data_IF_531828464891
#
_entry.id   IF_531828464891
#
_cell.length_a   1.000
_cell.length_b   1.000
_cell.length_c   1.000
_cell.angle_alpha   90.00
_cell.angle_beta   90.00
_cell.angle_gamma   90.00
#
_symmetry.space_group_name_H-M   'P 1'
#
loop_
_entity.id
_entity.type
_entity.pdbx_description
1 polymer ?
#
# COMPACT_ATOMS: atom_id res chain seq x y z
N UNK A 1 0.68 -1.99 25.15
CA UNK A 1 -0.40 -1.11 24.78
C UNK A 1 -0.12 0.39 24.78
N UNK A 2 -0.11 0.48 23.31
CA UNK A 2 0.07 1.78 22.80
C UNK A 2 -0.91 2.77 23.64
N UNK A 3 -0.16 3.68 23.74
CA UNK A 3 -0.69 4.94 24.54
C UNK A 3 -2.52 5.82 23.58
N UNK A 4 -3.58 5.72 24.40
CA UNK A 4 -4.49 6.32 23.43
C UNK A 4 -4.81 7.87 23.28
N UNK A 5 -3.42 8.05 23.11
CA UNK A 5 -3.14 9.29 22.20
C UNK A 5 -3.42 9.63 20.89
N UNK A 6 -3.36 8.91 20.39
CA UNK A 6 -3.67 8.61 19.21
C UNK A 6 -5.12 8.51 18.31
N UNK A 7 -6.06 8.70 19.07
CA UNK A 7 -7.58 8.97 18.84
C UNK A 7 -7.64 9.83 18.71
N UNK A 8 -7.00 10.85 17.52
CA UNK A 8 -7.92 11.66 16.47
C UNK A 8 -8.46 11.50 15.64
N UNK A 9 -9.50 12.01 16.26
CA UNK A 9 -10.97 12.16 15.97
C UNK A 9 -10.81 12.52 14.27
N UNK A 10 -9.71 13.18 13.58
CA UNK A 10 -9.07 13.39 12.08
C UNK A 10 -8.56 12.14 11.55
N UNK A 11 -8.68 11.40 11.92
CA UNK A 11 -7.79 10.25 11.27
C UNK A 11 -8.77 9.19 10.65
N UNK A 12 -8.17 8.65 9.72
CA UNK A 12 -9.45 7.66 8.83
C UNK A 12 -8.65 6.91 7.90
N UNK A 13 -9.12 5.61 8.22
CA UNK A 13 -8.56 4.49 7.26
C UNK A 13 -9.66 3.88 6.02
N UNK A 14 -9.17 3.68 5.01
CA UNK A 14 -10.05 3.12 3.95
C UNK A 14 -9.35 2.08 3.49
N UNK A 15 -10.43 1.13 3.69
CA UNK A 15 -10.18 -0.31 2.27
C UNK A 15 -10.65 -0.02 1.36
N UNK A 16 -10.26 -0.82 0.40
CA UNK A 16 -10.45 -0.72 -1.37
C UNK A 16 -10.69 -2.75 -1.16
N UNK A 17 -10.61 -2.81 -2.43
CA UNK A 17 -11.12 -4.34 -3.26
C UNK A 17 -9.89 -5.50 -2.78
N UNK A 18 -8.49 -4.38 -2.65
CA UNK A 18 -7.34 -5.75 -2.91
C UNK A 18 -6.81 -6.46 -1.88
N UNK A 19 -7.14 -5.95 -0.27
CA UNK A 19 -7.07 -6.55 0.72
C UNK A 19 -7.54 -6.04 2.21
N UNK A 20 -9.05 -6.42 1.94
CA UNK A 20 -10.24 -6.03 3.32
C UNK A 20 -9.51 -6.60 4.51
N UNK A 21 -8.92 -7.83 4.90
CA UNK A 21 -8.90 -8.32 5.79
C UNK A 21 -8.19 -7.61 6.46
N UNK A 22 -6.91 -7.35 5.67
CA UNK A 22 -5.42 -6.82 6.15
C UNK A 22 -5.98 -4.79 6.73
N UNK A 23 -6.91 -4.72 6.11
CA UNK A 23 -7.50 -2.92 6.30
C UNK A 23 -7.57 -2.85 7.29
N UNK A 24 -8.43 -3.95 7.64
CA UNK A 24 -9.63 -4.33 8.85
C UNK A 24 -9.07 -4.46 10.04
N UNK A 25 -7.65 -5.47 10.14
CA UNK A 25 -6.19 -5.65 11.10
C UNK A 25 -5.57 -4.49 11.66
N UNK A 26 -5.08 -3.47 10.37
CA UNK A 26 -4.44 -2.14 10.60
C UNK A 26 -5.62 -1.34 11.63
N UNK A 27 -7.02 -1.26 10.95
CA UNK A 27 -7.46 -0.60 11.98
C UNK A 27 -8.22 -1.00 12.96
N UNK A 28 -8.11 -1.78 13.27
CA UNK A 28 -7.77 -2.80 14.89
C UNK A 28 -6.95 -2.72 15.61
N UNK A 29 -5.90 -2.58 15.48
CA UNK A 29 -4.54 -1.97 15.47
C UNK A 29 -4.26 -0.36 16.05
N UNK A 30 -5.27 0.01 15.35
CA UNK A 30 -4.90 1.77 15.69
C UNK A 30 -5.68 2.08 16.48
N UNK A 31 -6.88 1.11 16.54
CA UNK A 31 -8.01 1.02 17.48
C UNK A 31 -9.32 1.99 16.92
N UNK A 32 -9.58 2.17 15.83
CA UNK A 32 -10.37 3.08 14.96
C UNK A 32 -11.10 1.81 14.52
N UNK A 33 -12.62 2.40 13.75
CA UNK A 33 -13.09 2.33 12.63
C UNK A 33 -12.43 2.25 11.14
N UNK A 34 -13.10 1.53 10.35
CA UNK A 34 -13.12 1.17 9.05
C UNK A 34 -13.51 2.61 8.74
N UNK A 35 -13.27 3.82 7.76
CA UNK A 35 -14.22 4.68 7.27
C UNK A 35 -14.98 3.24 6.17
N UNK A 36 -16.25 4.49 5.61
CA UNK A 36 -17.63 3.90 4.93
C UNK A 36 -16.99 4.65 3.68
N UNK A 37 -17.26 3.46 2.84
CA UNK A 37 -17.08 3.72 1.28
C UNK A 37 -17.51 2.40 0.34
N UNK A 38 -17.98 2.65 -0.73
CA UNK A 38 -18.46 1.88 -1.66
C UNK A 38 -17.58 1.86 -2.92
N UNK A 39 -17.13 0.62 -3.34
CA UNK A 39 -16.61 0.73 -5.16
C UNK A 39 -17.48 -0.43 -5.49
N UNK A 40 -18.47 0.26 -6.92
CA UNK A 40 -18.62 -0.35 -7.81
C UNK A 40 -18.13 -0.38 -9.53
N UNK A 41 -18.64 -1.44 -9.93
CA UNK A 41 -18.27 -2.14 -11.26
C UNK A 41 -19.42 -1.77 -12.05
N UNK A 42 -19.24 -1.07 -13.46
CA UNK A 42 -19.84 -1.05 -14.06
C UNK A 42 -19.81 -2.19 -14.88
N UNK A 43 -21.00 -2.61 -16.09
CA UNK A 43 -21.02 -3.50 -16.82
C UNK A 43 -19.78 -3.57 -18.00
N UNK A 44 -19.14 -2.51 -18.17
CA UNK A 44 -18.10 -2.28 -18.82
C UNK A 44 -16.78 -2.47 -18.70
N UNK A 45 -16.83 -2.50 -17.29
CA UNK A 45 -15.34 -2.68 -16.43
C UNK A 45 -14.98 -1.12 -15.83
N UNK A 46 -15.97 0.23 -15.90
CA UNK A 46 -15.47 1.31 -15.54
C UNK A 46 -15.72 1.05 -13.91
N UNK A 47 -15.15 1.46 -12.97
CA UNK A 47 -15.16 1.72 -11.42
C UNK A 47 -15.74 3.05 -11.12
N UNK A 48 -16.84 2.71 -10.20
CA UNK A 48 -17.19 3.91 -9.50
C UNK A 48 -16.86 3.86 -8.35
N UNK A 49 -15.90 4.94 -7.43
CA UNK A 49 -16.34 4.96 -5.56
C UNK A 49 -16.88 6.05 -5.48
N UNK A 50 -17.17 5.74 -3.66
CA UNK A 50 -18.16 6.83 -3.37
C UNK A 50 -18.03 6.85 -1.92
N UNK A 51 -17.56 7.84 -1.41
CA UNK A 51 -17.10 8.07 0.21
C UNK A 51 -18.26 8.40 1.29
N UNK A 52 -18.86 7.20 1.71
CA UNK A 52 -19.95 7.75 2.39
C UNK A 52 -20.20 8.64 3.45
N UNK A 53 -18.90 9.36 4.40
CA UNK A 53 -18.96 10.15 5.21
C UNK A 53 -18.05 11.17 4.56
N UNK A 54 -18.30 12.08 5.86
CA UNK A 54 -17.18 13.38 5.43
C UNK A 54 -15.82 13.02 6.06
N UNK A 55 -14.85 13.60 5.37
CA UNK A 55 -13.40 13.55 5.33
C UNK A 55 -12.84 14.68 5.33
N UNK A 56 -13.34 15.60 4.91
CA UNK A 56 -13.02 17.09 4.96
C UNK A 56 -11.83 17.37 6.48
N UNK A 57 -10.41 17.93 6.32
CA UNK A 57 -9.49 18.03 6.99
C UNK A 57 -9.25 17.25 7.07
N UNK A 58 -9.30 15.72 7.45
CA UNK A 58 -8.74 14.73 8.15
C UNK A 58 -7.75 13.83 7.78
N UNK A 59 -6.67 13.27 7.29
CA UNK A 59 -5.42 12.44 7.15
C UNK A 59 -6.65 11.50 7.18
N UNK A 60 -6.10 11.01 5.49
CA UNK A 60 -6.77 9.83 5.22
C UNK A 60 -5.53 8.90 5.24
N UNK A 61 -5.82 7.49 5.16
CA UNK A 61 -5.16 6.51 4.84
C UNK A 61 -5.99 5.33 4.54
N UNK A 62 -5.29 5.06 2.50
CA UNK A 62 -5.85 4.10 2.03
C UNK A 62 -5.36 2.76 2.12
N UNK A 63 -5.55 1.87 2.36
CA UNK A 63 -5.30 0.51 2.01
C UNK A 63 -5.56 -0.13 0.69
N UNK A 64 -4.87 -0.31 0.16
CA UNK A 64 -4.65 -1.32 -1.56
C UNK A 64 -3.34 -1.27 -1.62
N UNK A 65 -2.87 -2.83 -1.75
CA UNK A 65 -2.00 -3.71 -2.38
C UNK A 65 -2.59 -3.38 -3.84
N UNK A 66 -1.42 -3.26 -4.85
CA UNK A 66 -1.25 -3.49 -6.24
C UNK A 66 -1.26 -4.73 -6.97
N UNK A 67 -1.69 -5.53 -6.29
CA UNK A 67 -1.66 -7.45 -6.64
C UNK A 67 -2.72 -7.64 -7.56
N UNK A 68 -2.76 -9.12 -7.99
CA UNK A 68 -3.36 -8.92 -8.78
C UNK A 68 -5.35 -8.99 -8.39
N UNK A 69 -5.86 -8.58 -9.27
CA UNK A 69 -5.92 -7.90 -10.43
C UNK A 69 -5.57 -6.42 -10.61
N UNK A 70 -3.94 -6.20 -10.95
CA UNK A 70 -3.02 -5.35 -10.94
C UNK A 70 -3.64 -3.97 -11.20
N UNK A 71 -4.04 -3.63 -12.56
CA UNK A 71 -4.64 -2.93 -13.15
C UNK A 71 -5.94 -2.42 -12.71
N UNK A 72 -6.96 -3.13 -12.06
CA UNK A 72 -7.58 -3.18 -11.22
C UNK A 72 -7.52 -2.27 -10.11
N UNK A 73 -6.65 -2.65 -9.04
CA UNK A 73 -6.69 -2.71 -7.94
C UNK A 73 -6.10 -0.74 -8.09
N UNK A 74 -5.14 -0.72 -9.23
CA UNK A 74 -4.27 0.70 -9.34
C UNK A 74 -5.06 1.52 -9.92
N UNK A 75 -6.30 1.36 -10.73
CA UNK A 75 -7.55 2.04 -11.09
C UNK A 75 -8.05 2.52 -9.96
N UNK A 76 -8.68 1.55 -8.58
CA UNK A 76 -9.45 1.66 -7.91
C UNK A 76 -8.69 2.79 -7.01
N UNK A 77 -7.28 2.64 -6.85
CA UNK A 77 -6.82 3.40 -6.06
C UNK A 77 -6.41 4.81 -6.38
N UNK A 78 -6.10 4.89 -7.81
CA UNK A 78 -6.28 6.28 -8.00
C UNK A 78 -7.68 7.09 -8.28
N UNK A 79 -8.60 6.60 -8.50
CA UNK A 79 -9.65 6.99 -7.95
C UNK A 79 -9.92 7.44 -6.69
N UNK A 80 -9.59 6.57 -5.98
CA UNK A 80 -10.11 7.21 -4.72
C UNK A 80 -9.24 8.11 -3.79
N UNK A 81 -7.56 7.99 -4.22
CA UNK A 81 -6.74 9.32 -4.20
C UNK A 81 -7.76 10.62 -4.69
N UNK A 82 -7.93 10.94 -5.99
CA UNK A 82 -8.78 12.10 -6.63
C UNK A 82 -10.44 12.32 -5.92
N UNK A 83 -11.01 11.29 -5.34
CA UNK A 83 -12.22 11.17 -4.60
C UNK A 83 -11.88 12.02 -2.82
N UNK A 84 -10.67 11.75 -2.67
CA UNK A 84 -10.55 12.39 -1.41
C UNK A 84 -9.65 13.24 -0.94
N UNK A 85 -9.10 13.85 -2.60
CA UNK A 85 -8.16 15.05 -2.74
C UNK A 85 -9.99 16.29 -3.20
N UNK A 86 -10.79 15.41 -3.86
CA UNK A 86 -12.19 16.78 -3.74
C UNK A 86 -12.79 16.66 -2.63
N UNK A 87 -13.11 15.76 -2.15
CA UNK A 87 -13.33 15.53 -0.54
C UNK A 87 -13.11 16.72 0.42
N UNK A 88 -12.00 17.58 0.09
CA UNK A 88 -10.91 18.49 0.84
C UNK A 88 -10.47 17.72 2.32
N UNK A 89 -9.92 16.36 1.78
CA UNK A 89 -8.90 15.70 2.97
C UNK A 89 -7.43 16.29 3.19
N UNK A 90 -7.32 16.32 4.49
CA UNK A 90 -5.78 17.14 4.46
C UNK A 90 -4.76 16.69 3.84
N UNK A 91 -4.46 15.34 4.54
CA UNK A 91 -3.57 14.58 3.73
C UNK A 91 -3.93 13.35 3.30
N UNK A 92 -3.73 12.91 2.17
CA UNK A 92 -4.06 11.38 1.51
C UNK A 92 -2.65 10.57 1.46
N UNK A 93 -2.42 10.01 2.34
CA UNK A 93 -1.72 8.82 2.81
C UNK A 93 -2.23 7.75 2.06
N UNK A 94 -0.87 7.02 1.23
CA UNK A 94 -1.42 5.49 0.40
C UNK A 94 -0.53 4.41 1.15
N UNK A 95 -1.07 3.38 1.56
CA UNK A 95 -0.75 2.24 2.14
C UNK A 95 -0.45 0.71 1.13
N UNK A 96 0.63 0.71 0.62
CA UNK A 96 0.83 -0.17 -0.79
C UNK A 96 1.52 -1.47 -0.24
N UNK A 97 1.07 -2.52 0.54
CA UNK A 97 1.57 -3.81 0.58
C UNK A 97 2.45 -4.69 -0.44
N UNK A 98 2.00 -4.03 -1.52
CA UNK A 98 1.97 -4.72 -2.75
C UNK A 98 2.65 -3.75 -3.69
N UNK A 99 3.62 -2.99 -4.30
CA UNK A 99 3.83 -2.16 -5.40
C UNK A 99 3.79 -2.95 -7.00
N UNK A 100 2.44 -2.47 -7.70
CA UNK A 100 2.18 -3.37 -8.72
C UNK A 100 3.65 -2.73 -9.92
N UNK A 101 3.53 -3.13 -10.62
CA UNK A 101 4.94 -2.83 -11.54
C UNK A 101 6.04 -3.07 -11.23
N UNK A 102 6.65 -2.91 -9.67
CA UNK A 102 7.99 -3.08 -9.21
C UNK A 102 9.19 -3.32 -9.99
N UNK A 103 8.79 -4.48 -10.87
CA UNK A 103 10.05 -4.91 -11.31
C UNK A 103 10.52 -4.24 -12.63
N UNK A 104 9.74 -3.46 -13.31
CA UNK A 104 9.86 -3.24 -14.27
C UNK A 104 10.75 -1.31 -14.02
N UNK A 105 11.39 -1.36 -13.09
CA UNK A 105 12.38 -0.77 -12.03
C UNK A 105 13.51 -0.15 -12.92
N UNK A 106 13.97 -0.88 -14.33
CA UNK A 106 14.69 -0.12 -15.57
C UNK A 106 14.61 -0.48 -16.87
N UNK A 107 15.34 -0.12 -17.84
CA UNK A 107 15.29 -0.65 -19.05
C UNK A 107 16.35 -1.63 -19.23
N UNK A 108 16.05 -2.98 -19.87
CA UNK A 108 16.70 -4.17 -20.05
C UNK A 108 17.22 -4.05 -21.10
N UNK A 109 16.39 -3.26 -21.75
CA UNK A 109 16.62 -3.22 -23.12
C UNK A 109 15.99 -1.79 -23.81
N UNK A 110 16.53 -1.81 -25.43
CA UNK A 110 16.28 -0.30 -25.60
C UNK A 110 15.06 -0.53 -26.03
N UNK A 111 14.72 1.16 -25.99
CA UNK A 111 12.66 0.93 -26.31
C UNK A 111 11.74 0.46 -25.33
N UNK A 112 12.34 -0.36 -23.77
CA UNK A 112 11.70 -0.61 -23.10
C UNK A 112 11.04 0.77 -22.12
N UNK A 113 9.57 0.52 -21.24
CA UNK A 113 9.37 1.29 -20.16
C UNK A 113 9.93 1.25 -18.59
N UNK A 114 10.00 2.36 -18.27
CA UNK A 114 10.46 2.25 -16.74
C UNK A 114 8.99 2.43 -15.99
N UNK A 115 7.50 1.28 -16.26
CA UNK A 115 6.93 1.12 -15.90
C UNK A 115 6.55 1.38 -14.13
N UNK A 116 7.37 1.48 -13.33
CA UNK A 116 7.35 1.73 -12.18
C UNK A 116 7.35 3.30 -11.63
N UNK A 117 8.32 4.10 -12.63
CA UNK A 117 8.40 5.47 -12.58
C UNK A 117 7.16 6.17 -12.92
N UNK A 118 6.30 5.36 -14.12
CA UNK A 118 5.54 5.62 -14.48
C UNK A 118 3.95 5.68 -13.22
N UNK A 119 4.09 4.33 -12.45
CA UNK A 119 2.92 4.22 -11.97
C UNK A 119 3.00 5.40 -10.54
N UNK A 120 4.78 5.45 -10.24
CA UNK A 120 4.78 6.62 -9.43
C UNK A 120 4.24 7.93 -9.36
N UNK A 121 4.26 8.57 -10.93
CA UNK A 121 4.30 9.61 -11.51
C UNK A 121 2.42 9.52 -11.50
N UNK A 122 1.87 8.48 -12.06
CA UNK A 122 -0.58 8.59 -11.45
C UNK A 122 -0.51 8.86 -10.32
N UNK A 123 0.49 7.88 -9.42
CA UNK A 123 0.23 8.17 -8.09
C UNK A 123 0.18 9.45 -6.88
N UNK A 124 1.14 10.23 -7.48
CA UNK A 124 1.61 11.67 -7.49
C UNK A 124 0.61 12.57 -7.92
N UNK A 125 0.21 12.76 -9.24
CA UNK A 125 -0.90 13.47 -9.95
C UNK A 125 -1.91 13.25 -9.52
N UNK A 126 -2.60 11.90 -8.92
CA UNK A 126 -3.62 12.00 -8.12
C UNK A 126 -3.63 12.52 -7.31
N UNK A 127 -3.02 12.93 -6.69
CA UNK A 127 -2.84 13.56 -5.31
C UNK A 127 -2.48 12.88 -3.73
N UNK A 128 -1.59 11.83 -4.01
CA UNK A 128 -1.17 11.26 -2.80
C UNK A 128 0.06 12.30 -2.20
N UNK A 129 -0.28 11.94 -0.57
CA UNK A 129 0.78 13.11 -0.35
C UNK A 129 1.96 11.91 0.48
N UNK A 130 1.88 11.01 0.07
CA UNK A 130 2.67 9.98 1.65
C UNK A 130 2.22 8.60 1.11
N UNK A 131 3.36 7.85 0.48
CA UNK A 131 3.55 6.46 0.66
C UNK A 131 4.20 5.80 1.72
N UNK A 132 3.22 4.33 2.12
CA UNK A 132 3.46 3.42 3.15
C UNK A 132 4.01 2.35 1.86
N UNK A 133 5.09 1.87 1.70
CA UNK A 133 5.47 0.49 0.85
C UNK A 133 5.36 -0.60 1.64
N UNK A 134 5.29 -2.01 1.16
CA UNK A 134 6.29 -3.48 2.30
C UNK A 134 7.25 -3.77 0.95
N UNK A 135 8.54 -3.83 0.97
CA UNK A 135 9.45 -4.91 0.62
C UNK A 135 9.12 -4.48 -1.25
N UNK A 136 9.25 -3.44 -1.21
CA UNK A 136 10.05 -2.54 -2.44
C UNK A 136 10.58 -4.02 -3.50
N UNK A 137 10.32 -4.00 -4.68
CA UNK A 137 11.19 -5.12 -5.38
C UNK A 137 12.51 -4.75 -5.53
N UNK A 138 12.77 -3.40 -5.52
CA UNK A 138 14.29 -2.74 -4.96
C UNK A 138 14.22 -1.23 -4.65
N UNK A 139 15.23 -1.36 -3.62
CA UNK A 139 14.75 0.00 -2.59
C UNK A 139 14.76 1.18 -3.54
N UNK A 140 15.62 1.31 -4.32
CA UNK A 140 16.16 2.62 -5.10
C UNK A 140 14.27 2.86 -5.96
N UNK A 141 13.51 2.50 -6.02
CA UNK A 141 12.23 2.34 -6.53
C UNK A 141 11.43 3.51 -5.43
N UNK A 142 12.35 3.76 -4.26
CA UNK A 142 11.77 5.02 -3.29
C UNK A 142 12.53 6.17 -3.77
N UNK A 143 13.37 6.19 -4.89
CA UNK A 143 13.50 7.52 -5.82
C UNK A 143 12.69 7.79 -6.58
N UNK A 144 11.93 7.16 -7.39
CA UNK A 144 10.73 7.51 -7.89
C UNK A 144 9.91 8.30 -7.97
N UNK A 145 9.68 8.72 -6.57
CA UNK A 145 8.32 8.89 -5.83
C UNK A 145 9.35 10.63 -5.34
N UNK A 146 8.80 11.64 -5.89
CA UNK A 146 8.90 13.16 -5.24
C UNK A 146 7.87 13.20 -3.69
N UNK A 147 7.42 12.27 -3.34
CA UNK A 147 6.40 12.37 -1.92
C UNK A 147 7.20 11.20 -1.29
N UNK A 148 6.96 11.68 0.06
CA UNK A 148 7.57 11.07 0.87
C UNK A 148 7.44 9.22 1.23
N UNK A 149 8.21 8.70 1.04
CA UNK A 149 8.00 6.99 1.05
C UNK A 149 8.27 6.31 2.41
N UNK A 150 7.40 5.39 3.38
CA UNK A 150 8.19 5.08 4.42
C UNK A 150 8.07 3.66 3.51
N UNK A 151 9.34 2.97 3.35
CA UNK A 151 9.80 1.58 2.72
C UNK A 151 10.51 0.19 4.44
N UNK A 152 8.75 -0.38 4.42
CA UNK A 152 8.83 -1.24 5.74
C UNK A 152 9.62 -2.24 5.06
N UNK A 153 9.90 -3.27 6.06
CA UNK A 153 10.34 -4.53 5.76
C UNK A 153 9.93 -5.48 6.19
N UNK A 154 9.36 -6.36 5.62
CA UNK A 154 8.92 -7.92 5.94
C UNK A 154 10.33 -8.74 6.68
N UNK A 155 11.00 -8.65 6.77
CA UNK A 155 12.40 -9.76 7.38
C UNK A 155 12.12 -9.48 8.59
N UNK A 156 12.31 -8.82 9.46
CA UNK A 156 12.78 -8.35 10.92
C UNK A 156 11.17 -9.57 11.28
N UNK A 157 9.80 -9.37 10.78
CA UNK A 157 8.84 -10.33 11.09
C UNK A 157 8.98 -11.64 10.78
N UNK A 158 9.66 -12.01 9.90
CA UNK A 158 10.03 -13.42 8.97
C UNK A 158 10.68 -13.84 10.05
N UNK A 159 12.06 -13.02 10.52
CA UNK A 159 13.09 -13.50 11.99
C UNK A 159 12.30 -14.24 12.70
N UNK A 160 11.87 -13.05 13.29
CA UNK A 160 10.74 -13.28 14.74
C UNK A 160 10.31 -14.77 15.11
N UNK A 161 9.58 -14.90 13.85
CA UNK A 161 8.41 -15.92 13.64
C UNK A 161 9.14 -17.47 13.48
N UNK A 162 10.65 -16.96 12.71
CA UNK A 162 11.79 -18.15 13.15
C UNK A 162 12.37 -18.47 14.12
N UNK A 163 12.82 -17.26 15.01
CA UNK A 163 13.22 -17.14 16.00
C UNK A 163 12.52 -18.07 17.53
N UNK A 164 11.16 -17.51 17.22
CA UNK A 164 10.27 -18.26 18.38
C UNK A 164 9.51 -19.54 17.88
N UNK A 165 9.79 -20.03 16.44
CA UNK A 165 9.63 -21.65 16.37
C UNK A 165 9.86 -22.64 17.33
N UNK A 166 9.79 -23.30 18.00
CA UNK A 166 10.23 -24.12 19.17
C UNK A 166 10.94 -25.43 18.13
N UNK A 167 10.24 -25.81 17.19
CA UNK A 167 10.95 -27.03 15.85
C UNK A 167 12.33 -26.62 15.09
N UNK A 168 12.37 -25.14 14.92
CA UNK A 168 13.61 -24.46 14.63
C UNK A 168 14.96 -24.05 15.58
N UNK A 169 16.05 -25.06 15.01
CA UNK A 169 17.51 -24.63 15.92
C UNK A 169 18.08 -23.51 15.17
N UNK A 170 18.24 -22.18 15.26
CA UNK A 170 18.71 -21.13 14.64
C UNK A 170 20.43 -21.74 14.57
N UNK A 171 21.14 -22.04 15.22
CA UNK A 171 22.13 -22.46 15.30
C UNK A 171 22.46 -23.38 14.23
N UNK A 172 21.47 -24.36 14.17
CA UNK A 172 22.09 -25.67 13.15
C UNK A 172 20.77 -25.15 11.36
N UNK A 173 20.81 -24.07 11.46
CA UNK A 173 20.10 -23.42 10.36
C UNK A 173 21.07 -22.40 9.28
N UNK A 174 20.87 -22.64 7.95
CA UNK A 174 21.87 -22.26 6.60
C UNK A 174 20.85 -21.32 6.19
N UNK A 175 20.85 -20.30 5.57
CA UNK A 175 20.19 -19.53 5.12
C UNK A 175 20.42 -19.77 3.46
N UNK A 176 19.50 -20.20 2.77
CA UNK A 176 19.85 -20.21 1.34
C UNK A 176 19.05 -19.54 0.91
N UNK A 177 19.86 -19.07 -0.63
CA UNK A 177 18.85 -18.04 -2.09
C UNK A 177 17.88 -19.37 -2.80
N UNK A 178 17.28 -19.22 -3.15
CA UNK A 178 16.61 -19.80 -4.42
C UNK A 178 17.40 -19.92 -5.59
N UNK A 179 18.75 -18.74 -6.00
CA UNK A 179 19.57 -19.03 -6.69
C UNK A 179 20.90 -19.76 -6.56
N UNK A 180 20.80 -20.74 -5.13
CA UNK A 180 21.81 -21.59 -4.78
C UNK A 180 21.81 -23.21 -5.17
N UNK A 181 20.81 -22.73 -6.43
CA UNK A 181 20.39 -24.46 -7.27
C UNK A 181 20.89 -24.30 -8.44
N UNK A 182 22.01 -25.72 -8.22
CA UNK A 182 22.51 -26.67 -9.12
C UNK A 182 21.63 -27.42 -9.44
#
# INVERSE_FOLDING_TARGET
MLNNEYKNSSMKIFSLKGNEPLAQEVADHVGIELGKCSVKRFSDGEIQINIEESIRGCDVFIVQPTSYPVNLHLMELLIMIDACKRASAANINIVVPYYGYARQDRKARSREPITAKLVANLIETAGANRMIALDLHAPQIQGFFDIPIDHLMGVPILAQHFENDPDINPEECEIGRASCRE
#
